data_IF_380517442425
#
_entry.id   IF_380517442425
#
_cell.length_a   1.000
_cell.length_b   1.000
_cell.length_c   1.000
_cell.angle_alpha   90.00
_cell.angle_beta   90.00
_cell.angle_gamma   90.00
#
_symmetry.space_group_name_H-M   'P 1'
#
loop_
_entity.id
_entity.type
_entity.pdbx_description
1 polymer ?
#
# COMPACT_ATOMS: atom_id res chain seq x y z
N UNK A 1 -11.62 -14.46 -11.64
CA UNK A 1 -10.44 -13.70 -11.00
C UNK A 1 -9.73 -12.70 -11.72
N UNK A 2 -9.56 -11.41 -11.51
CA UNK A 2 -9.13 -10.44 -11.79
C UNK A 2 -7.74 -10.55 -11.16
N UNK A 3 -6.72 -10.38 -11.48
CA UNK A 3 -5.19 -9.98 -10.65
C UNK A 3 -4.70 -8.76 -10.75
N UNK A 4 -4.28 -8.05 -10.32
CA UNK A 4 -3.26 -6.75 -10.21
C UNK A 4 -2.60 -7.24 -10.71
N UNK A 5 -2.08 -6.25 -11.65
CA UNK A 5 -0.88 -5.85 -12.55
C UNK A 5 0.64 -6.28 -11.37
N UNK A 6 0.60 -6.14 -10.25
CA UNK A 6 1.36 -5.97 -9.23
C UNK A 6 1.26 -7.90 -8.82
N UNK A 7 0.66 -8.21 -8.76
CA UNK A 7 0.52 -9.55 -8.54
C UNK A 7 1.43 -10.25 -9.94
N UNK A 8 0.86 -10.05 -11.09
CA UNK A 8 1.16 -10.76 -12.37
C UNK A 8 2.84 -10.95 -12.18
N UNK A 9 2.96 -9.45 -11.83
CA UNK A 9 4.68 -9.12 -11.75
C UNK A 9 5.22 -9.60 -11.13
N UNK A 10 5.27 -9.84 -10.05
CA UNK A 10 5.82 -10.37 -9.03
C UNK A 10 5.80 -12.06 -9.07
N UNK A 11 4.61 -12.90 -9.80
CA UNK A 11 4.47 -14.32 -10.41
C UNK A 11 5.57 -14.41 -11.51
N UNK A 12 5.47 -13.46 -12.20
CA UNK A 12 6.55 -13.37 -12.99
C UNK A 12 8.14 -13.22 -12.78
N UNK A 13 8.79 -12.87 -11.75
CA UNK A 13 9.29 -12.94 -11.24
C UNK A 13 9.75 -13.87 -10.24
N UNK A 14 9.00 -14.11 -9.45
CA UNK A 14 9.78 -16.15 -8.68
C UNK A 14 8.05 -16.37 -8.52
N UNK A 15 7.34 -17.49 -9.21
CA UNK A 15 6.05 -18.28 -9.22
C UNK A 15 6.39 -18.69 -7.22
N UNK A 16 7.39 -18.92 -7.13
CA UNK A 16 7.70 -19.44 -5.15
C UNK A 16 7.03 -18.22 -4.23
N UNK A 17 7.90 -17.37 -4.44
CA UNK A 17 7.39 -15.98 -3.47
C UNK A 17 6.06 -15.56 -3.85
N UNK A 18 5.23 -15.71 -4.91
CA UNK A 18 4.20 -15.35 -5.27
C UNK A 18 3.12 -16.58 -4.44
N UNK A 19 2.95 -17.52 -4.75
CA UNK A 19 3.03 -18.83 -3.97
C UNK A 19 2.43 -18.66 -2.21
N UNK A 20 4.38 -17.97 -1.71
CA UNK A 20 4.01 -18.04 -0.51
C UNK A 20 3.02 -16.88 -0.05
N UNK A 21 3.08 -15.42 -1.11
CA UNK A 21 2.22 -14.28 -0.28
C UNK A 21 1.40 -14.16 -0.47
N UNK A 22 0.23 -14.85 -2.10
CA UNK A 22 -0.77 -14.87 -2.10
C UNK A 22 -2.27 -16.30 -2.12
N UNK A 23 -0.93 -17.51 -2.06
CA UNK A 23 -1.96 -18.93 -2.05
C UNK A 23 -1.57 -19.40 -0.55
N UNK A 24 -0.71 -19.01 0.41
CA UNK A 24 -0.31 -19.89 1.73
C UNK A 24 -1.12 -18.78 2.84
N UNK A 25 -2.20 -17.59 2.03
CA UNK A 25 -2.22 -16.80 3.50
C UNK A 25 -1.16 -15.52 4.09
N UNK A 26 0.12 -15.78 3.82
CA UNK A 26 0.86 -14.84 4.37
C UNK A 26 0.50 -13.48 4.26
N UNK A 27 0.24 -12.97 5.10
CA UNK A 27 -0.07 -11.34 5.03
C UNK A 27 1.60 -10.81 5.07
N UNK A 28 1.77 -10.11 4.76
CA UNK A 28 2.83 -9.19 4.81
C UNK A 28 2.83 -8.20 6.16
N UNK A 29 3.18 -8.06 7.44
CA UNK A 29 3.04 -6.78 8.29
C UNK A 29 3.30 -5.64 7.35
N UNK A 30 2.72 -4.51 7.25
CA UNK A 30 2.99 -3.17 6.79
C UNK A 30 4.15 -2.55 7.88
N UNK A 31 4.67 -3.29 7.99
CA UNK A 31 5.99 -2.63 9.70
C UNK A 31 6.86 -1.80 8.97
N UNK A 32 7.14 -1.58 7.64
CA UNK A 32 7.95 -0.69 6.97
C UNK A 32 7.85 0.53 6.67
N UNK A 33 8.44 1.67 7.09
CA UNK A 33 7.89 3.29 7.41
C UNK A 33 7.51 3.96 5.76
N UNK A 34 8.45 3.28 5.40
CA UNK A 34 8.48 3.59 3.59
C UNK A 34 6.91 3.09 3.01
N UNK A 35 6.17 1.93 3.44
CA UNK A 35 4.96 1.80 2.93
C UNK A 35 3.67 2.38 3.18
N UNK A 36 4.08 2.51 4.78
CA UNK A 36 2.99 3.76 5.64
C UNK A 36 2.79 4.97 5.22
N UNK A 37 3.80 5.46 4.71
CA UNK A 37 4.37 6.94 4.28
C UNK A 37 3.74 7.07 2.89
N UNK A 38 4.38 6.13 1.94
CA UNK A 38 3.65 5.94 0.74
C UNK A 38 2.36 6.04 0.73
N UNK A 39 1.46 5.57 1.59
CA UNK A 39 0.00 4.96 1.44
C UNK A 39 -0.81 6.84 1.45
N UNK A 40 -0.29 6.98 3.11
CA UNK A 40 -0.91 8.22 3.64
C UNK A 40 -0.12 9.12 2.60
N UNK A 41 0.66 9.58 1.72
CA UNK A 41 1.10 10.37 0.75
C UNK A 41 0.09 9.74 -0.30
N UNK A 42 -0.40 8.80 -1.12
CA UNK A 42 -1.04 8.83 -2.30
C UNK A 42 -2.36 9.33 -1.75
N UNK A 43 -2.98 8.77 -0.35
CA UNK A 43 -4.87 9.56 0.18
C UNK A 43 -4.48 10.98 0.10
N UNK A 44 -2.92 11.87 0.61
CA UNK A 44 -2.83 13.14 0.51
C UNK A 44 -3.16 13.73 -1.07
N UNK A 45 -2.75 12.65 -2.31
CA UNK A 45 -2.85 13.26 -3.43
C UNK A 45 -4.19 13.25 -3.84
N UNK A 46 -4.90 12.04 -3.45
CA UNK A 46 -6.06 11.71 -3.49
C UNK A 46 -6.85 12.77 -3.25
N UNK A 47 -6.86 13.60 -2.26
CA UNK A 47 -7.38 14.30 -1.67
C UNK A 47 -7.17 15.81 -2.55
N UNK A 48 -5.96 16.04 -3.00
CA UNK A 48 -5.90 17.08 -3.43
C UNK A 48 -6.70 16.76 -4.94
N UNK A 49 -7.01 16.17 -5.65
CA UNK A 49 -8.00 15.55 -6.40
C UNK A 49 -8.99 15.94 -6.01
N UNK A 50 -9.75 15.88 -5.23
CA UNK A 50 -11.33 16.12 -4.87
C UNK A 50 -10.99 18.17 -3.91
N UNK A 51 -10.10 18.66 -4.27
CA UNK A 51 -10.01 20.10 -3.74
C UNK A 51 -10.25 19.79 -2.49
N UNK A 52 -10.24 18.92 -1.59
CA UNK A 52 -10.03 18.86 0.14
C UNK A 52 -8.20 19.80 0.57
N UNK A 53 -8.16 19.48 1.77
CA UNK A 53 -6.82 20.27 2.63
C UNK A 53 -6.11 19.07 2.49
N UNK A 54 -5.11 18.44 1.65
CA UNK A 54 -3.95 17.45 1.61
C UNK A 54 -3.11 17.75 2.64
N UNK A 55 -2.80 18.62 3.67
CA UNK A 55 -2.10 18.74 4.51
C UNK A 55 -2.48 18.43 5.80
N UNK A 56 -3.91 18.53 5.78
CA UNK A 56 -4.75 17.85 6.60
C UNK A 56 -4.81 16.30 6.58
N UNK A 57 -5.36 16.10 5.38
CA UNK A 57 -5.71 14.30 5.19
C UNK A 57 -4.22 13.66 5.94
N UNK A 58 -2.71 14.32 5.06
CA UNK A 58 -1.56 14.18 5.06
C UNK A 58 -1.04 13.79 6.59
N UNK A 59 -1.62 14.26 7.96
CA UNK A 59 -1.15 14.79 8.92
C UNK A 59 -1.78 13.70 9.90
N UNK A 60 -3.17 13.70 9.28
CA UNK A 60 -4.20 12.56 9.89
C UNK A 60 -4.00 11.08 10.00
N UNK A 61 -3.18 10.66 8.78
CA UNK A 61 -3.15 9.53 8.36
C UNK A 61 -1.83 9.24 8.29
N UNK A 62 -0.62 10.25 8.42
CA UNK A 62 0.82 9.79 8.95
C UNK A 62 0.79 9.54 10.79
N UNK A 63 -0.11 10.63 11.88
CA UNK A 63 -0.04 10.27 12.99
C UNK A 63 -0.69 9.20 13.44
N UNK A 64 -1.44 8.33 12.83
CA UNK A 64 -1.88 6.93 12.78
C UNK A 64 -1.29 6.28 12.29
N UNK A 65 0.00 6.68 12.00
CA UNK A 65 0.75 5.52 11.85
C UNK A 65 2.25 5.51 12.50
N UNK A 66 2.21 6.52 13.57
CA UNK A 66 3.56 6.70 14.28
C UNK A 66 3.02 5.67 15.68
N UNK A 67 2.18 4.17 16.10
CA UNK A 67 1.73 4.20 16.99
C UNK A 67 2.36 3.32 16.88
#
# INVERSE_FOLDING_TARGET
>A
MTYSYTQISQYLTCPRRYRHRYLKGWKEKDTRAVMLFGRAFERANSALFRCEDRGAVLFTEWSACQS
#
